data_IF_057225628127
#
_entry.id   IF_057225628127
#
_cell.length_a   1.000
_cell.length_b   1.000
_cell.length_c   1.000
_cell.angle_alpha   90.00
_cell.angle_beta   90.00
_cell.angle_gamma   90.00
#
_symmetry.space_group_name_H-M   'P 1'
#
loop_
_entity.id
_entity.type
_entity.pdbx_description
1 polymer ?
#
# COMPACT_ATOMS: atom_id res chain seq x y z
N UNK A 1 -26.69 -9.01 -10.34
CA UNK A 1 -25.51 -9.37 -10.15
C UNK A 1 -25.36 -8.93 -11.89
N UNK A 2 -24.25 -8.04 -12.21
CA UNK A 2 -23.81 -7.42 -13.89
C UNK A 2 -23.32 -8.48 -14.33
N UNK A 3 -23.43 -8.59 -15.41
CA UNK A 3 -22.00 -9.60 -16.60
C UNK A 3 -20.59 -9.39 -15.91
N UNK A 4 -20.58 -8.08 -15.98
CA UNK A 4 -19.33 -7.57 -15.78
C UNK A 4 -18.63 -8.00 -14.31
N UNK A 5 -19.67 -7.86 -13.56
CA UNK A 5 -19.34 -8.37 -11.91
C UNK A 5 -19.01 -9.76 -11.67
N UNK A 6 -19.51 -10.55 -12.61
CA UNK A 6 -19.79 -12.33 -12.67
C UNK A 6 -18.21 -12.43 -13.83
N UNK A 7 -18.02 -11.87 -14.50
CA UNK A 7 -16.59 -11.55 -15.41
C UNK A 7 -15.59 -11.65 -14.05
N UNK A 8 -15.61 -10.46 -13.71
CA UNK A 8 -14.53 -10.12 -12.52
C UNK A 8 -14.41 -11.04 -11.60
N UNK A 9 -15.36 -11.48 -11.00
CA UNK A 9 -15.67 -12.43 -9.78
C UNK A 9 -14.99 -13.71 -10.18
N UNK A 10 -15.28 -14.37 -11.70
CA UNK A 10 -14.46 -15.74 -11.82
C UNK A 10 -13.39 -15.25 -12.57
N UNK A 11 -12.50 -14.39 -13.25
CA UNK A 11 -11.12 -14.32 -13.39
C UNK A 11 -10.69 -14.18 -12.12
N UNK A 12 -11.23 -13.16 -10.88
CA UNK A 12 -10.17 -13.45 -9.59
C UNK A 12 -9.84 -14.87 -9.14
N UNK A 13 -11.35 -15.75 -9.16
CA UNK A 13 -11.37 -16.90 -8.28
C UNK A 13 -9.92 -18.03 -9.08
N UNK A 14 -10.40 -17.72 -10.37
CA UNK A 14 -9.37 -18.81 -11.37
C UNK A 14 -7.99 -17.90 -11.39
N UNK A 15 -7.31 -16.92 -11.01
CA UNK A 15 -5.99 -15.93 -10.71
C UNK A 15 -5.86 -16.75 -9.25
N UNK A 16 -6.24 -16.50 -8.21
CA UNK A 16 -6.10 -16.70 -6.81
C UNK A 16 -5.91 -18.06 -7.27
N UNK A 17 -6.67 -19.13 -7.93
CA UNK A 17 -6.57 -20.83 -7.34
C UNK A 17 -5.18 -21.29 -8.12
N UNK A 18 -4.75 -20.56 -9.27
CA UNK A 18 -3.73 -20.85 -10.01
C UNK A 18 -2.23 -20.56 -9.19
N UNK A 19 -2.23 -19.32 -8.47
CA UNK A 19 -1.33 -18.82 -7.56
C UNK A 19 -1.20 -19.81 -6.55
N UNK A 20 -2.41 -19.78 -5.46
CA UNK A 20 -2.40 -20.44 -3.96
C UNK A 20 -1.52 -22.17 -4.17
N UNK A 21 -2.42 -22.34 -5.89
CA UNK A 21 -1.59 -23.88 -5.80
C UNK A 21 -0.21 -24.03 -6.19
N UNK A 22 0.06 -22.52 -6.60
CA UNK A 22 1.77 -22.85 -6.93
C UNK A 22 2.47 -21.92 -5.71
N UNK A 23 2.02 -21.37 -5.01
CA UNK A 23 3.12 -20.65 -3.78
C UNK A 23 3.44 -21.30 -3.03
N UNK A 24 3.13 -22.30 -2.20
CA UNK A 24 3.49 -23.39 -1.39
C UNK A 24 4.94 -23.28 -1.50
N UNK A 25 5.87 -22.20 -0.33
CA UNK A 25 7.60 -22.04 -0.01
C UNK A 25 8.14 -22.10 -1.45
N UNK A 26 7.22 -21.83 -2.91
CA UNK A 26 8.14 -21.67 -3.55
C UNK A 26 8.73 -20.16 -3.87
N UNK A 27 10.20 -20.05 -4.28
CA UNK A 27 10.10 -18.50 -4.23
C UNK A 27 9.18 -17.81 -5.32
N UNK A 28 8.54 -16.49 -5.21
CA UNK A 28 7.87 -15.46 -6.15
C UNK A 28 8.10 -15.38 -7.46
N UNK A 29 9.68 -15.47 -8.17
CA UNK A 29 10.34 -15.43 -9.50
C UNK A 29 10.12 -16.80 -10.29
N UNK A 30 9.69 -17.92 -9.33
CA UNK A 30 10.33 -19.25 -9.65
C UNK A 30 8.37 -19.61 -10.13
N UNK A 31 7.38 -19.16 -9.35
CA UNK A 31 6.04 -19.06 -8.99
C UNK A 31 5.11 -18.23 -10.41
N UNK A 32 6.41 -17.24 -10.63
CA UNK A 32 6.17 -16.25 -11.62
C UNK A 32 6.12 -16.77 -12.99
N UNK A 33 7.47 -17.61 -13.12
CA UNK A 33 7.49 -17.96 -14.35
C UNK A 33 6.78 -19.39 -14.85
N UNK A 34 6.44 -20.67 -13.62
CA UNK A 34 5.35 -21.33 -13.56
C UNK A 34 3.85 -21.07 -13.90
N UNK A 35 3.26 -19.93 -13.43
CA UNK A 35 2.30 -19.43 -13.70
C UNK A 35 2.32 -19.21 -15.44
N UNK A 36 3.48 -18.14 -15.31
CA UNK A 36 3.52 -17.75 -16.80
C UNK A 36 3.18 -18.62 -18.02
N UNK A 37 3.86 -19.83 -18.07
CA UNK A 37 3.60 -21.02 -19.15
C UNK A 37 2.41 -21.93 -19.02
N UNK A 38 2.02 -21.49 -17.46
CA UNK A 38 0.35 -22.63 -17.14
C UNK A 38 -0.52 -22.04 -18.35
N UNK A 39 -0.26 -20.40 -17.85
CA UNK A 39 -1.63 -19.57 -18.78
C UNK A 39 -1.28 -19.37 -19.96
N UNK A 40 0.07 -19.49 -20.24
CA UNK A 40 0.38 -19.82 -22.10
C UNK A 40 -0.56 -21.30 -22.85
N UNK A 41 -0.08 -22.33 -21.51
CA UNK A 41 -0.63 -23.75 -22.32
C UNK A 41 -2.58 -24.19 -21.95
N UNK A 42 -2.76 -22.93 -21.36
CA UNK A 42 -4.24 -22.72 -20.81
C UNK A 42 -4.82 -22.32 -22.50
N UNK A 43 -4.59 -22.26 -23.88
CA UNK A 43 -5.17 -22.01 -25.02
C UNK A 43 -6.57 -21.00 -24.72
N UNK A 44 -6.33 -19.90 -24.24
CA UNK A 44 -7.19 -18.86 -23.88
C UNK A 44 -7.28 -17.83 -25.09
N UNK A 45 -8.33 -17.17 -25.44
CA UNK A 45 -8.55 -16.01 -25.89
C UNK A 45 -7.23 -14.71 -25.80
N UNK A 46 -6.55 -14.28 -26.61
CA UNK A 46 -5.75 -13.53 -26.48
C UNK A 46 -6.31 -12.20 -25.38
N UNK A 47 -7.56 -11.44 -25.22
CA UNK A 47 -8.02 -10.57 -24.06
C UNK A 47 -8.01 -11.27 -23.01
N UNK A 48 -8.68 -12.50 -22.45
CA UNK A 48 -8.90 -13.45 -21.15
C UNK A 48 -7.59 -13.57 -20.90
N UNK A 49 -6.50 -13.79 -21.96
CA UNK A 49 -4.95 -14.68 -21.24
C UNK A 49 -4.57 -12.91 -20.48
N UNK A 50 -4.39 -11.83 -21.17
CA UNK A 50 -4.23 -10.64 -20.53
C UNK A 50 -4.66 -10.02 -19.29
N UNK A 51 -5.86 -10.22 -19.15
CA UNK A 51 -6.79 -9.85 -17.98
C UNK A 51 -6.00 -11.04 -16.99
N UNK A 52 -6.13 -12.30 -17.10
CA UNK A 52 -5.69 -13.21 -16.64
C UNK A 52 -3.87 -13.17 -15.73
N UNK A 53 -3.07 -12.59 -16.71
CA UNK A 53 -1.83 -12.32 -16.82
C UNK A 53 -1.67 -11.12 -15.44
N UNK A 54 -2.12 -10.40 -15.78
CA UNK A 54 -2.65 -9.02 -15.35
C UNK A 54 -2.94 -9.05 -13.50
N UNK A 55 -4.20 -9.88 -13.19
CA UNK A 55 -5.08 -10.58 -12.43
C UNK A 55 -3.12 -11.10 -11.24
N UNK A 56 -2.93 -12.36 -12.06
CA UNK A 56 -1.66 -12.95 -11.90
C UNK A 56 -0.68 -12.29 -10.84
N UNK A 57 -0.57 -11.17 -11.91
CA UNK A 57 0.59 -10.37 -11.69
C UNK A 57 0.33 -9.39 -10.25
N UNK A 58 -0.58 -8.87 -10.24
CA UNK A 58 -1.38 -8.19 -9.70
C UNK A 58 -1.15 -9.19 -8.07
N UNK A 59 -1.57 -10.46 -7.65
CA UNK A 59 -1.80 -11.16 -6.91
C UNK A 59 -0.13 -11.06 -6.41
N UNK A 60 1.07 -11.80 -7.42
CA UNK A 60 2.55 -11.94 -7.32
C UNK A 60 2.81 -10.66 -6.44
N UNK A 61 2.38 -9.78 -6.95
CA UNK A 61 2.92 -8.38 -6.41
C UNK A 61 2.68 -8.11 -4.98
N UNK A 62 1.38 -8.32 -4.39
CA UNK A 62 0.45 -8.48 -3.24
C UNK A 62 1.40 -9.54 -2.32
N UNK A 63 1.68 -10.77 -2.64
CA UNK A 63 2.20 -11.73 -2.00
C UNK A 63 3.48 -11.07 -1.67
N UNK A 64 4.31 -10.36 -2.39
CA UNK A 64 5.57 -9.52 -2.36
C UNK A 64 5.86 -8.37 -1.67
N UNK A 65 4.40 -7.68 -2.13
CA UNK A 65 4.61 -6.54 -0.72
C UNK A 65 4.26 -7.34 0.75
N UNK A 66 3.16 -8.24 0.87
CA UNK A 66 3.18 -8.50 1.88
C UNK A 66 4.44 -9.58 3.13
N UNK A 67 5.16 -10.49 2.08
CA UNK A 67 6.52 -10.80 2.26
C UNK A 67 7.46 -9.67 3.09
N UNK A 68 7.93 -8.73 2.06
CA UNK A 68 8.60 -7.22 2.04
C UNK A 68 8.38 -7.01 3.75
N UNK A 69 6.60 -6.69 4.03
CA UNK A 69 6.14 -6.24 5.34
C UNK A 69 6.44 -6.94 6.33
N UNK A 70 6.39 -8.28 6.49
CA UNK A 70 6.76 -9.26 7.46
C UNK A 70 8.27 -9.15 7.71
N UNK A 71 9.05 -9.39 6.89
CA UNK A 71 10.47 -9.27 7.10
C UNK A 71 10.98 -7.88 7.96
N UNK A 72 10.35 -7.21 8.44
CA UNK A 72 10.61 -6.12 9.01
C UNK A 72 10.23 -7.16 10.53
N UNK A 73 9.59 -7.88 10.80
CA UNK A 73 9.07 -8.12 12.25
C UNK A 73 10.61 -8.73 12.87
N UNK A 74 11.61 -9.10 12.12
CA UNK A 74 12.82 -9.98 12.49
C UNK A 74 13.88 -8.63 13.25
N UNK A 75 14.06 -8.65 14.42
CA UNK A 75 14.94 -7.71 14.55
C UNK A 75 16.78 -7.68 13.54
N UNK A 76 17.38 -6.78 13.34
CA UNK A 76 18.07 -6.55 12.59
C UNK A 76 19.57 -7.60 13.51
N UNK A 77 19.87 -8.43 13.18
CA UNK A 77 20.98 -9.38 13.62
C UNK A 77 21.74 -9.56 12.55
N UNK A 78 22.93 -9.29 12.33
CA UNK A 78 23.90 -9.54 11.00
C UNK A 78 24.09 -10.75 10.76
N UNK A 79 23.85 -11.04 9.18
CA UNK A 79 23.69 -12.40 9.05
C UNK A 79 24.92 -12.85 9.21
N UNK A 80 25.39 -14.02 9.76
CA UNK A 80 26.26 -14.77 10.28
C UNK A 80 26.20 -15.57 8.88
N UNK A 81 27.51 -15.71 8.38
CA UNK A 81 27.85 -16.48 6.96
C UNK A 81 27.29 -18.20 7.22
N UNK A 82 26.13 -18.26 6.61
CA UNK A 82 25.65 -19.60 6.35
C UNK A 82 24.42 -19.76 6.99
N UNK A 83 23.45 -18.72 7.35
CA UNK A 83 22.32 -18.64 7.84
C UNK A 83 21.47 -18.06 6.68
N UNK A 84 20.18 -18.96 6.47
CA UNK A 84 19.27 -18.84 5.24
C UNK A 84 18.96 -16.98 5.36
N UNK A 85 18.72 -16.40 4.54
CA UNK A 85 17.88 -15.19 4.92
C UNK A 85 16.88 -14.97 5.32
N UNK A 86 16.10 -14.11 6.22
CA UNK A 86 14.63 -13.84 6.50
C UNK A 86 13.61 -13.83 5.65
N UNK A 87 14.31 -13.10 4.62
CA UNK A 87 12.99 -13.63 3.65
C UNK A 87 12.87 -15.00 3.32
N UNK A 88 13.01 -15.91 3.44
CA UNK A 88 13.05 -16.97 3.22
C UNK A 88 11.90 -17.97 4.03
N UNK A 89 12.20 -17.33 5.92
CA UNK A 89 11.80 -17.66 6.62
C UNK A 89 10.02 -17.33 7.15
N UNK A 90 9.89 -15.85 5.90
CA UNK A 90 8.27 -15.51 5.69
C UNK A 90 7.42 -16.16 4.68
N UNK A 91 8.42 -17.37 4.14
CA UNK A 91 7.73 -17.96 2.94
C UNK A 91 6.74 -19.12 3.51
N UNK A 92 7.37 -19.64 4.45
CA UNK A 92 6.94 -20.58 5.49
C UNK A 92 5.46 -20.43 5.47
N UNK A 93 4.61 -19.29 5.54
CA UNK A 93 4.07 -18.73 5.93
C UNK A 93 2.55 -18.26 4.97
N UNK A 94 2.95 -18.66 3.42
CA UNK A 94 2.47 -18.38 2.24
C UNK A 94 1.32 -19.24 2.29
N UNK A 95 1.44 -20.76 2.93
CA UNK A 95 0.18 -21.63 2.29
C UNK A 95 -1.45 -21.41 3.38
N UNK A 96 -1.04 -20.15 4.23
CA UNK A 96 -2.24 -19.69 5.46
C UNK A 96 -2.05 -18.14 5.00
N UNK A 97 -2.11 -17.80 3.57
CA UNK A 97 -2.89 -16.14 3.44
C UNK A 97 -3.77 -16.58 2.98
N UNK A 98 -4.70 -15.07 4.09
CA UNK A 98 -5.93 -15.03 3.83
C UNK A 98 -6.99 -14.09 2.54
N UNK A 99 -7.29 -14.03 1.48
CA UNK A 99 -7.62 -13.17 0.46
C UNK A 99 -9.03 -12.33 1.72
N UNK A 100 -8.79 -11.33 0.87
CA UNK A 100 -10.15 -10.24 1.11
C UNK A 100 -11.15 -10.95 0.26
N UNK A 101 -12.40 -11.22 0.32
CA UNK A 101 -13.74 -11.64 0.03
C UNK A 101 -13.52 -11.00 -1.99
N UNK A 102 -13.94 -9.50 -2.17
CA UNK A 102 -13.82 -8.91 -3.13
C UNK A 102 -12.81 -8.31 -3.67
N UNK A 103 -11.13 -9.07 -3.88
CA UNK A 103 -10.33 -7.75 -4.02
C UNK A 103 -8.80 -8.80 -4.28
N UNK A 104 -8.13 -8.23 -4.88
CA UNK A 104 -6.70 -9.16 -5.20
C UNK A 104 -5.72 -8.51 -4.22
N UNK A 105 -6.37 -8.59 -2.64
CA UNK A 105 -5.67 -8.13 -1.89
C UNK A 105 -5.72 -9.17 -0.41
N UNK A 106 -4.78 -9.48 0.28
CA UNK A 106 -4.48 -10.18 1.37
C UNK A 106 -5.06 -9.82 2.29
N UNK A 107 -5.93 -10.37 3.02
CA UNK A 107 -6.26 -9.23 4.46
C UNK A 107 -4.97 -9.99 5.19
N UNK A 108 -4.62 -8.80 5.59
CA UNK A 108 -3.10 -9.12 6.82
C UNK A 108 -3.83 -9.26 8.05
N UNK A 109 -4.21 -8.67 9.12
CA UNK A 109 -5.40 -9.20 10.03
C UNK A 109 -5.16 -10.40 9.89
N UNK A 110 -6.49 -11.00 9.24
CA UNK A 110 -6.96 -12.29 9.10
C UNK A 110 -5.82 -13.24 8.67
N UNK A 111 -4.76 -13.11 8.20
CA UNK A 111 -3.30 -13.46 7.51
C UNK A 111 -2.92 -13.89 8.77
N UNK A 112 -2.29 -12.68 10.06
CA UNK A 112 -1.96 -13.21 10.92
C UNK A 112 -2.55 -13.63 11.48
N UNK A 113 -3.97 -13.81 11.73
CA UNK A 113 -3.98 -14.62 12.84
C UNK A 113 -4.23 -16.57 12.28
N UNK A 114 -4.68 -16.50 11.06
CA UNK A 114 -4.40 -17.93 10.61
C UNK A 114 -3.15 -18.32 10.26
N UNK A 115 -2.00 -17.37 10.74
CA UNK A 115 -0.56 -18.02 10.98
C UNK A 115 -0.67 -18.24 12.56
N UNK A 116 -0.75 -17.71 13.27
CA UNK A 116 -0.66 -17.38 14.55
C UNK A 116 -1.77 -19.51 15.01
N UNK A 117 -2.43 -19.07 14.06
CA UNK A 117 -3.61 -20.21 14.97
C UNK A 117 -3.23 -21.49 14.36
N UNK A 118 -2.34 -21.96 13.11
CA UNK A 118 -1.81 -22.73 12.49
C UNK A 118 -0.55 -23.14 12.79
N UNK A 119 0.28 -22.23 12.43
CA UNK A 119 1.69 -22.39 12.27
C UNK A 119 2.51 -22.11 13.31
N UNK A 120 1.78 -21.14 14.49
CA UNK A 120 2.73 -20.73 15.46
C UNK A 120 2.32 -21.21 16.55
N UNK A 121 1.58 -22.36 16.74
CA UNK A 121 0.65 -22.98 17.99
C UNK A 121 2.01 -22.81 19.18
N UNK A 122 2.89 -23.68 18.79
CA UNK A 122 4.15 -23.64 19.78
C UNK A 122 5.40 -22.95 19.87
N UNK A 123 5.21 -21.83 19.30
CA UNK A 123 6.27 -20.55 18.68
C UNK A 123 5.71 -19.23 19.63
N UNK A 124 5.92 -19.51 20.37
CA UNK A 124 5.52 -18.28 21.76
C UNK A 124 5.75 -16.94 21.28
N UNK A 125 6.98 -16.75 21.09
CA UNK A 125 7.63 -16.01 20.98
C UNK A 125 7.23 -15.17 18.74
N UNK A 126 6.74 -16.15 18.24
CA UNK A 126 6.46 -15.74 17.00
C UNK A 126 4.93 -15.23 16.60
N UNK A 127 4.51 -15.75 17.83
CA UNK A 127 2.48 -15.54 18.14
C UNK A 127 2.48 -14.41 18.40
N UNK A 128 3.31 -13.73 19.81
CA UNK A 128 3.86 -12.50 20.05
C UNK A 128 4.31 -11.21 18.98
N UNK A 129 5.23 -11.93 18.87
CA UNK A 129 5.40 -10.50 17.29
C UNK A 129 4.41 -10.49 16.40
N UNK A 130 3.54 -11.38 15.88
CA UNK A 130 2.56 -11.30 15.06
C UNK A 130 1.20 -10.08 16.21
N UNK A 131 1.10 -10.66 17.14
CA UNK A 131 -0.21 -10.00 18.44
C UNK A 131 0.64 -8.53 18.47
N UNK A 132 1.80 -7.79 19.03
CA UNK A 132 2.25 -6.90 18.69
C UNK A 132 2.55 -6.14 17.15
N UNK A 133 2.46 -6.53 16.19
CA UNK A 133 2.82 -5.87 14.95
C UNK A 133 1.12 -5.17 14.75
N UNK A 134 0.19 -6.22 14.72
CA UNK A 134 -1.18 -6.61 14.33
C UNK A 134 -1.97 -5.58 15.88
N UNK A 135 -1.40 -5.03 16.45
CA UNK A 135 -1.95 -4.69 18.23
C UNK A 135 -2.79 -5.29 18.31
N UNK A 136 -2.85 -6.37 18.60
CA UNK A 136 -4.07 -7.65 19.16
C UNK A 136 -3.30 -7.73 20.64
N UNK A 137 -4.43 -6.38 21.18
CA UNK A 137 -3.88 -6.29 22.73
C UNK A 137 -4.48 -7.39 23.77
N UNK A 138 -6.04 -8.17 23.25
CA UNK A 138 -6.16 -9.79 24.04
C UNK A 138 -5.11 -10.74 23.89
N UNK A 139 -4.64 -11.11 23.15
CA UNK A 139 -3.12 -11.66 22.70
C UNK A 139 -2.17 -11.32 23.76
N UNK A 140 -1.50 -10.10 23.14
CA UNK A 140 -0.43 -9.55 23.93
C UNK A 140 -0.37 -9.33 25.59
N UNK A 141 -1.63 -9.07 25.62
CA UNK A 141 -1.86 -8.87 27.38
C UNK A 141 -1.88 -10.05 28.16
N UNK A 142 -2.33 -11.73 27.15
CA UNK A 142 -2.59 -12.43 27.52
C UNK A 142 -1.31 -13.05 28.71
N UNK A 143 -1.95 -12.87 30.39
CA UNK A 143 -0.96 -13.62 31.26
C UNK A 143 -0.58 -14.82 31.26
N UNK A 144 -1.64 -15.61 31.35
CA UNK A 144 -1.28 -16.92 30.72
C UNK A 144 -0.13 -17.60 29.48
N UNK A 145 -0.49 -16.92 28.56
CA UNK A 145 0.48 -17.15 27.75
C UNK A 145 1.43 -16.69 27.59
N UNK A 146 1.82 -15.39 28.30
CA UNK A 146 2.98 -15.01 28.27
C UNK A 146 3.04 -14.23 29.77
N UNK A 147 3.74 -15.10 30.84
CA UNK A 147 3.85 -14.59 32.23
C UNK A 147 5.22 -14.29 31.69
N UNK A 148 5.70 -13.19 33.52
CA UNK A 148 6.94 -12.54 33.72
C UNK A 148 8.07 -12.92 32.87
N UNK A 149 8.64 -14.79 32.84
CA UNK A 149 9.81 -14.99 32.33
C UNK A 149 9.75 -15.02 30.80
N UNK A 150 8.93 -15.12 30.44
CA UNK A 150 8.74 -15.46 28.68
C UNK A 150 8.49 -14.23 28.20
N UNK A 151 8.04 -12.82 29.01
CA UNK A 151 7.75 -11.25 28.32
C UNK A 151 9.86 -10.70 28.73
N UNK A 152 10.27 -11.22 29.86
CA UNK A 152 11.66 -11.16 30.09
C UNK A 152 12.53 -11.78 29.20
N UNK A 153 12.11 -12.74 28.49
CA UNK A 153 12.88 -13.17 27.41
C UNK A 153 12.85 -12.56 26.45
N UNK A 154 11.91 -12.14 26.10
CA UNK A 154 11.42 -11.57 24.85
C UNK A 154 12.01 -10.46 24.34
N UNK A 155 11.94 -9.57 25.81
CA UNK A 155 12.32 -8.56 25.87
C UNK A 155 13.85 -8.49 25.61
N UNK A 156 14.50 -9.57 26.17
CA UNK A 156 15.77 -9.69 25.54
C UNK A 156 16.32 -9.97 23.88
N UNK A 157 15.34 -10.81 23.76
CA UNK A 157 15.78 -11.18 22.39
C UNK A 157 15.57 -10.56 21.20
N UNK A 158 14.31 -9.85 21.67
CA UNK A 158 13.71 -9.12 20.69
C UNK A 158 14.32 -7.27 20.59
N UNK A 159 15.07 -7.04 21.58
CA UNK A 159 15.32 -5.56 22.29
C UNK A 159 15.84 -4.75 20.48
N UNK A 160 15.71 -3.76 20.61
CA UNK A 160 16.23 -2.88 19.75
C UNK A 160 15.28 -2.93 18.49
N UNK A 161 13.89 -3.18 18.55
CA UNK A 161 13.32 -3.14 17.80
C UNK A 161 12.03 -2.35 18.30
N UNK A 162 11.54 -1.56 17.24
CA UNK A 162 10.40 -0.35 17.92
C UNK A 162 9.53 -0.96 18.47
N UNK A 163 8.88 -1.69 18.15
CA UNK A 163 7.36 -1.91 18.25
C UNK A 163 7.21 -3.34 19.56
N UNK A 164 8.49 -3.99 19.61
CA UNK A 164 8.86 -4.90 20.79
C UNK A 164 9.66 -3.87 22.19
N UNK A 165 10.12 -3.04 21.60
CA UNK A 165 10.32 -1.97 23.22
C UNK A 165 9.46 -1.24 23.29
N UNK A 166 8.41 -0.83 22.42
CA UNK A 166 7.39 -0.19 23.05
C UNK A 166 5.73 -1.10 23.44
N UNK A 167 5.90 -2.36 23.23
CA UNK A 167 4.80 -3.11 23.89
C UNK A 167 5.95 -3.54 25.20
N UNK A 168 7.24 -4.08 25.23
CA UNK A 168 7.60 -4.24 26.54
C UNK A 168 7.30 -3.02 27.63
N UNK A 169 7.52 -2.16 27.32
CA UNK A 169 7.64 -0.29 27.92
C UNK A 169 6.49 -0.75 28.66
N UNK A 170 5.37 -0.36 27.29
CA UNK A 170 3.47 -0.19 27.98
C UNK A 170 3.62 -1.10 28.96
N UNK A 171 4.24 -2.22 29.06
CA UNK A 171 3.36 -3.45 29.67
C UNK A 171 4.12 -3.23 31.32
N UNK A 172 5.36 -2.13 31.25
CA UNK A 172 6.09 -1.98 32.68
C UNK A 172 5.73 -0.52 33.18
N UNK A 173 4.72 0.42 32.34
CA UNK A 173 4.46 1.65 32.76
C UNK A 173 3.09 1.83 32.85
N UNK A 174 3.04 2.73 33.22
CA UNK A 174 1.36 3.06 33.22
C UNK A 174 1.10 4.02 31.74
N UNK A 175 -0.17 3.25 31.04
CA UNK A 175 -0.40 3.55 29.17
C UNK A 175 -0.79 5.25 29.37
N UNK A 176 -1.03 5.42 30.49
CA UNK A 176 -1.25 6.90 30.24
C UNK A 176 -0.56 7.80 30.28
N UNK A 177 1.06 7.54 30.99
CA UNK A 177 1.81 8.35 30.92
C UNK A 177 3.27 8.21 29.53
N UNK A 178 2.86 7.06 29.21
CA UNK A 178 3.41 6.19 27.66
C UNK A 178 2.64 7.67 26.34
N UNK A 179 1.33 8.36 26.76
CA UNK A 179 0.44 8.21 25.34
C UNK A 179 0.15 9.65 25.83
N UNK A 180 0.53 10.25 27.37
CA UNK A 180 0.77 12.04 27.42
C UNK A 180 1.98 12.78 27.09
N UNK A 181 0.85 13.35 25.65
CA UNK A 181 1.53 14.26 24.53
C UNK A 181 0.98 16.23 24.78
N UNK A 182 0.26 16.13 25.44
CA UNK A 182 -0.48 17.38 25.39
C UNK A 182 0.52 18.55 26.70
N UNK A 183 0.95 17.64 27.89
CA UNK A 183 2.32 18.37 29.08
C UNK A 183 2.96 18.20 28.43
N UNK A 184 4.00 16.86 27.87
CA UNK A 184 5.03 16.37 28.04
C UNK A 184 5.14 16.67 26.52
N UNK A 185 6.92 16.76 26.28
CA UNK A 185 7.40 16.01 24.99
C UNK A 185 6.74 14.10 24.82
N UNK A 186 6.58 14.38 23.36
CA UNK A 186 6.24 12.93 22.48
C UNK A 186 7.23 11.60 23.17
N UNK A 187 6.83 10.45 23.80
CA UNK A 187 7.76 9.88 24.04
C UNK A 187 8.32 9.08 22.91
N UNK A 188 10.06 8.73 23.00
CA UNK A 188 10.58 8.44 22.43
C UNK A 188 10.40 7.23 21.28
N UNK A 189 9.87 6.40 22.56
CA UNK A 189 9.55 4.56 22.08
C UNK A 189 8.16 4.50 21.35
N UNK A 190 7.00 5.60 21.94
CA UNK A 190 5.82 5.30 21.19
C UNK A 190 6.45 6.42 19.81
N UNK A 191 7.08 7.31 19.68
CA UNK A 191 7.27 8.04 18.48
C UNK A 191 8.01 7.00 17.08
N UNK A 192 9.14 6.14 17.34
CA UNK A 192 9.68 5.20 17.07
C UNK A 192 9.16 4.29 16.05
N UNK A 193 7.93 3.20 17.49
CA UNK A 193 6.81 2.32 17.06
C UNK A 193 5.90 3.07 16.16
N UNK A 194 5.58 3.99 16.06
CA UNK A 194 4.32 4.97 15.41
C UNK A 194 5.23 5.26 14.14
N UNK A 195 6.46 5.54 13.56
CA UNK A 195 6.85 5.76 12.60
C UNK A 195 7.18 4.36 12.44
N UNK A 196 7.90 3.17 12.37
CA UNK A 196 8.02 1.90 12.05
C UNK A 196 6.57 1.64 11.51
N UNK A 197 5.40 1.39 12.03
CA UNK A 197 4.35 1.24 11.67
C UNK A 197 3.91 1.92 10.40
N UNK A 198 3.60 3.08 10.37
CA UNK A 198 4.04 3.71 8.93
C UNK A 198 4.67 3.37 8.10
N UNK A 199 5.62 3.31 8.04
CA UNK A 199 6.68 3.05 7.38
C UNK A 199 6.36 1.86 6.85
N UNK A 200 6.01 0.76 7.58
CA UNK A 200 6.10 -0.82 7.00
C UNK A 200 4.35 -1.44 6.74
N UNK A 201 3.48 -0.41 6.78
CA UNK A 201 2.13 -0.01 6.56
C UNK A 201 1.28 -1.05 7.60
N UNK A 202 1.53 -1.42 8.89
CA UNK A 202 1.36 -2.29 9.74
C UNK A 202 -0.41 -1.20 10.40
N UNK A 203 -1.35 -1.65 9.29
CA UNK A 203 -2.55 -0.47 9.71
C UNK A 203 -3.54 -0.60 11.10
N UNK A 204 -3.73 -1.90 11.67
CA UNK A 204 -3.90 -2.05 13.23
C UNK A 204 -3.37 -1.19 14.35
N UNK A 205 -1.94 -0.96 14.19
CA UNK A 205 -1.00 -1.03 15.23
C UNK A 205 -0.82 0.89 14.89
N UNK A 206 -0.78 1.24 13.72
CA UNK A 206 -1.31 2.45 12.76
C UNK A 206 -2.81 3.18 14.00
N UNK A 207 -3.34 2.31 13.67
CA UNK A 207 -4.61 2.81 13.85
C UNK A 207 -4.89 2.99 15.70
N UNK A 208 -4.27 2.18 16.28
CA UNK A 208 -4.24 1.67 17.92
C UNK A 208 -3.67 3.03 18.45
N UNK A 209 -2.28 3.23 17.64
CA UNK A 209 -1.22 4.31 18.23
C UNK A 209 -1.98 5.75 18.41
N UNK A 210 -2.74 6.01 16.92
CA UNK A 210 -3.89 7.15 16.54
C UNK A 210 -4.73 7.66 17.22
N UNK A 211 -5.23 6.76 17.70
CA UNK A 211 -6.13 6.97 18.60
C UNK A 211 -6.10 7.29 20.01
N UNK A 212 -4.40 6.91 20.02
CA UNK A 212 -4.45 7.05 21.70
C UNK A 212 -3.47 8.29 21.65
N UNK A 213 -2.70 8.90 20.69
CA UNK A 213 -1.93 10.16 20.82
C UNK A 213 -2.67 11.12 20.76
N UNK A 214 -2.25 12.69 21.36
CA UNK A 214 -2.92 13.91 20.97
C UNK A 214 -3.00 14.39 19.60
N UNK A 215 -3.60 15.23 19.46
CA UNK A 215 -3.86 15.84 17.82
C UNK A 215 -2.85 16.63 17.30
N UNK A 216 -1.91 17.55 18.32
CA UNK A 216 -0.94 18.05 17.60
C UNK A 216 0.20 17.35 17.26
N UNK A 217 0.40 15.96 17.82
CA UNK A 217 1.48 14.99 17.96
C UNK A 217 1.12 14.38 16.51
N UNK A 218 -0.17 13.68 16.29
CA UNK A 218 -1.24 13.25 14.95
C UNK A 218 -0.55 14.09 13.77
N UNK A 219 -0.37 15.24 13.86
CA UNK A 219 -0.46 16.22 12.79
C UNK A 219 1.20 16.28 12.88
N UNK A 220 1.78 15.98 13.91
CA UNK A 220 3.64 16.15 13.41
C UNK A 220 4.14 15.08 13.25
N UNK A 221 4.04 14.18 13.47
CA UNK A 221 4.69 13.13 13.28
C UNK A 221 3.84 12.02 12.18
N UNK A 222 2.81 12.40 11.88
CA UNK A 222 2.17 12.26 10.39
C UNK A 222 2.74 13.29 9.09
N UNK A 223 2.33 14.21 9.34
CA UNK A 223 2.86 15.12 8.17
C UNK A 223 4.65 15.22 7.67
N UNK A 224 5.56 14.69 9.18
CA UNK A 224 7.32 14.33 9.07
C UNK A 224 7.27 13.23 8.19
N UNK A 225 6.58 12.76 8.61
CA UNK A 225 6.82 11.00 7.91
C UNK A 225 5.90 10.78 6.24
N UNK A 226 4.57 11.98 5.83
CA UNK A 226 3.87 11.38 5.00
C UNK A 226 3.99 11.54 3.44
N UNK A 227 5.61 12.44 3.40
CA UNK A 227 6.58 12.48 1.93
C UNK A 227 6.65 10.90 2.12
N UNK A 228 7.66 10.44 2.87
CA UNK A 228 7.93 9.37 2.84
C UNK A 228 7.48 8.41 3.03
N UNK A 229 6.45 8.28 3.59
CA UNK A 229 5.05 7.20 3.61
C UNK A 229 4.44 7.26 2.00
N UNK A 230 4.41 8.29 1.70
CA UNK A 230 3.89 7.93 -0.07
C UNK A 230 4.21 7.59 -0.96
N UNK A 231 6.23 7.21 -0.76
CA UNK A 231 6.95 7.01 -1.61
C UNK A 231 7.19 5.45 -0.91
N UNK A 232 6.97 5.08 -0.16
CA UNK A 232 7.25 3.62 0.20
C UNK A 232 5.87 2.85 0.34
N UNK A 233 5.31 3.25 1.14
CA UNK A 233 3.74 2.94 1.44
C UNK A 233 3.34 2.02 0.28
N UNK A 234 3.24 0.61 0.69
CA UNK A 234 2.47 0.04 -0.79
C UNK A 234 1.06 -0.83 0.13
N UNK A 235 0.82 -0.71 1.49
CA UNK A 235 -0.52 -1.00 2.23
C UNK A 235 -1.71 -0.08 2.09
N UNK A 236 -2.55 -0.16 1.22
CA UNK A 236 -3.63 0.23 0.80
C UNK A 236 -4.72 1.31 2.34
N UNK A 237 -5.10 0.46 3.60
CA UNK A 237 -5.78 0.37 4.16
C UNK A 237 -5.06 1.43 5.08
N UNK A 238 -3.83 1.46 5.01
CA UNK A 238 -2.71 2.18 6.13
C UNK A 238 -2.89 3.82 5.65
N UNK A 239 -2.57 3.87 4.12
CA UNK A 239 -2.60 4.98 2.66
C UNK A 239 -3.72 5.54 3.30
N UNK A 240 -5.05 5.02 2.57
CA UNK A 240 -6.52 5.24 3.08
C UNK A 240 -6.69 5.95 4.59
N UNK A 241 -6.34 5.58 5.68
CA UNK A 241 -6.81 5.69 6.88
C UNK A 241 -5.56 6.98 6.80
N UNK A 242 -4.16 7.08 6.83
CA UNK A 242 -3.67 8.22 7.25
C UNK A 242 -3.62 9.27 5.91
N UNK A 243 -3.99 9.39 4.84
CA UNK A 243 -4.64 10.25 4.01
C UNK A 243 -5.75 10.62 4.38
N UNK A 244 -7.02 10.17 4.99
CA UNK A 244 -7.87 10.60 5.55
C UNK A 244 -7.84 11.66 6.49
N UNK A 245 -7.09 10.94 8.03
CA UNK A 245 -7.01 11.88 9.20
C UNK A 245 -5.69 13.07 8.85
N UNK A 246 -5.06 13.03 8.01
CA UNK A 246 -4.16 14.28 7.91
C UNK A 246 -4.76 14.98 6.48
N UNK A 247 -5.59 15.05 5.74
CA UNK A 247 -6.77 15.87 4.89
C UNK A 247 -7.51 16.57 6.15
N UNK A 248 -8.51 15.63 7.31
CA UNK A 248 -8.88 16.09 8.26
C UNK A 248 -8.45 17.40 8.69
N UNK A 249 -6.94 17.05 8.93
CA UNK A 249 -6.17 17.97 9.44
C UNK A 249 -5.51 19.40 8.74
N UNK A 250 -5.02 18.94 7.30
CA UNK A 250 -4.72 20.12 6.86
C UNK A 250 -4.54 19.29 5.41
N UNK A 251 -5.62 19.59 4.88
CA UNK A 251 -5.98 19.41 3.49
C UNK A 251 -4.66 20.11 2.11
N UNK A 252 -4.30 21.35 2.78
CA UNK A 252 -3.46 21.93 1.70
C UNK A 252 -2.20 21.72 1.98
N UNK A 253 -1.54 21.85 2.94
CA UNK A 253 0.04 21.26 3.30
C UNK A 253 0.30 19.73 3.04
N UNK A 254 -0.56 18.86 2.81
CA UNK A 254 -0.64 17.43 2.72
C UNK A 254 -0.76 17.42 1.06
N UNK A 255 -1.82 18.13 -0.06
CA UNK A 255 -1.59 18.36 -1.00
C UNK A 255 -0.14 18.95 -1.73
N UNK A 256 0.00 20.04 -1.02
CA UNK A 256 1.65 20.17 -1.66
C UNK A 256 2.37 18.70 -1.27
N UNK A 257 2.64 18.50 -0.15
CA UNK A 257 4.15 17.93 0.34
C UNK A 257 3.49 16.27 -1.01
N UNK A 258 2.29 16.05 -0.86
CA UNK A 258 2.11 14.72 -2.08
C UNK A 258 2.22 15.11 -3.06
N UNK A 259 2.04 16.35 -4.12
CA UNK A 259 2.18 16.77 -5.44
C UNK A 259 3.74 17.11 -5.76
N UNK A 260 4.69 16.86 -4.93
CA UNK A 260 6.41 16.53 -5.06
C UNK A 260 6.20 15.46 -5.39
N UNK A 261 6.00 14.20 -4.95
CA UNK A 261 6.12 13.30 -4.94
C UNK A 261 5.54 12.52 -5.91
N UNK A 262 4.03 13.09 -6.27
CA UNK A 262 3.31 12.79 -6.78
C UNK A 262 3.56 13.37 -8.59
N UNK A 263 4.20 14.51 -8.62
CA UNK A 263 4.57 14.92 -9.83
C UNK A 263 5.86 14.28 -9.89
N UNK A 264 6.73 13.98 -9.38
CA UNK A 264 8.39 13.68 -9.92
C UNK A 264 7.79 12.12 -10.04
N UNK A 265 6.87 11.46 -9.44
CA UNK A 265 6.66 9.93 -10.01
C UNK A 265 6.11 10.23 -11.22
N UNK A 266 4.96 11.07 -11.43
CA UNK A 266 4.57 11.16 -12.99
C UNK A 266 5.71 11.69 -13.74
N UNK A 267 6.22 12.36 -13.90
CA UNK A 267 7.37 12.81 -14.77
C UNK A 267 8.55 12.09 -15.13
N UNK A 268 9.12 11.36 -13.90
CA UNK A 268 9.84 10.13 -14.18
C UNK A 268 8.88 8.49 -15.07
N UNK A 269 7.71 8.89 -14.77
CA UNK A 269 7.33 8.20 -16.24
C UNK A 269 7.02 8.36 -18.01
N UNK A 270 7.12 9.47 -17.50
CA UNK A 270 6.66 10.32 -18.96
C UNK A 270 8.54 10.29 -19.79
N UNK A 271 9.15 11.05 -19.01
CA UNK A 271 10.19 11.92 -19.26
C UNK A 271 11.38 10.78 -19.04
N UNK A 272 11.94 9.90 -19.98
CA UNK A 272 13.46 9.59 -19.79
C UNK A 272 14.15 9.26 -20.94
N UNK A 273 14.84 9.56 -21.58
CA UNK A 273 15.59 9.07 -22.61
C UNK A 273 16.50 8.22 -23.02
N UNK A 274 16.34 7.17 -21.94
CA UNK A 274 17.46 6.13 -21.69
C UNK A 274 17.38 5.05 -20.75
N UNK A 275 16.03 5.25 -20.01
CA UNK A 275 15.86 3.88 -18.81
C UNK A 275 14.83 2.84 -18.84
N UNK A 276 15.34 1.72 -18.34
CA UNK A 276 13.97 0.16 -18.09
C UNK A 276 12.97 0.37 -18.20
N UNK A 277 12.18 -0.43 -18.82
CA UNK A 277 10.51 -0.48 -18.74
C UNK A 277 9.94 -0.83 -17.84
N UNK A 278 11.05 -1.19 -16.66
CA UNK A 278 10.43 -1.81 -15.19
C UNK A 278 10.40 -0.68 -14.86
N UNK A 279 11.33 0.33 -14.45
CA UNK A 279 11.55 1.54 -13.98
C UNK A 279 10.24 2.31 -14.43
N UNK A 280 9.75 2.50 -15.75
CA UNK A 280 8.84 3.53 -16.18
C UNK A 280 7.53 2.80 -15.31
N UNK A 281 7.01 1.40 -15.70
CA UNK A 281 6.16 0.79 -14.71
C UNK A 281 5.70 0.76 -13.18
N UNK A 282 7.38 0.97 -12.58
CA UNK A 282 7.08 1.14 -11.20
C UNK A 282 6.36 2.76 -11.02
N UNK A 283 6.80 3.44 -11.70
CA UNK A 283 6.24 4.97 -11.31
C UNK A 283 5.03 5.18 -11.92
N UNK A 284 4.11 4.22 -12.90
CA UNK A 284 2.91 4.62 -13.51
C UNK A 284 2.08 3.56 -11.59
N UNK A 285 2.62 2.87 -11.90
CA UNK A 285 1.96 1.57 -11.06
C UNK A 285 1.89 2.67 -8.96
N UNK A 286 2.86 3.71 -9.26
CA UNK A 286 2.84 4.56 -7.75
C UNK A 286 1.42 5.76 -8.22
N UNK A 287 1.63 6.44 -9.26
CA UNK A 287 0.84 6.98 -9.43
C UNK A 287 -0.50 6.76 -9.54
N UNK A 288 -1.33 5.18 -10.20
CA UNK A 288 -2.66 4.64 -9.55
C UNK A 288 -2.99 4.46 -8.15
N UNK A 289 -1.32 3.59 -7.59
CA UNK A 289 -1.77 3.95 -6.44
C UNK A 289 -2.09 5.02 -5.22
N UNK A 290 -1.01 6.01 -5.85
CA UNK A 290 -1.83 7.29 -4.77
C UNK A 290 -3.03 7.89 -5.14
N UNK A 291 -3.49 7.55 -6.01
CA UNK A 291 -5.07 8.13 -6.85
C UNK A 291 -6.00 7.28 -6.43
N UNK A 292 -5.78 5.97 -6.54
CA UNK A 292 -6.56 5.06 -5.98
C UNK A 292 -6.84 4.70 -4.42
N UNK A 293 -6.03 5.29 -3.58
CA UNK A 293 -6.13 5.28 -2.32
C UNK A 293 -5.93 6.23 -1.20
N UNK A 294 -5.84 7.59 -1.99
CA UNK A 294 -6.07 9.12 -1.42
C UNK A 294 -7.81 9.77 -0.77
N UNK A 295 -7.71 10.26 -0.33
CA UNK A 295 -9.19 10.57 -0.26
C UNK A 295 -9.74 11.92 -1.51
N UNK A 296 -10.87 11.97 -1.49
CA UNK A 296 -11.32 12.76 -2.58
C UNK A 296 -10.52 14.30 -2.38
N UNK A 297 -10.83 14.66 -1.60
CA UNK A 297 -10.15 15.62 -1.17
C UNK A 297 -8.76 16.63 -1.63
N UNK A 298 -7.99 15.23 -1.44
CA UNK A 298 -6.49 14.81 -1.53
C UNK A 298 -6.71 14.98 -3.02
N UNK A 299 -7.24 14.01 -3.67
CA UNK A 299 -7.34 13.25 -5.37
C UNK A 299 -7.68 14.70 -5.99
N UNK A 300 -8.82 15.17 -5.86
CA UNK A 300 -9.26 16.83 -6.40
C UNK A 300 -8.01 17.85 -6.64
N UNK A 301 -7.07 17.92 -5.63
CA UNK A 301 -6.26 18.88 -5.00
C UNK A 301 -5.24 18.55 -5.95
N UNK A 302 -4.74 17.52 -5.84
CA UNK A 302 -3.58 16.81 -6.67
C UNK A 302 -4.00 16.85 -8.54
N UNK A 303 -4.73 17.01 -9.01
CA UNK A 303 -5.44 16.46 -10.65
C UNK A 303 -5.70 18.49 -10.82
N UNK A 304 -5.85 18.99 -10.00
CA UNK A 304 -6.18 20.74 -10.31
C UNK A 304 -5.12 21.42 -9.60
N UNK A 305 -3.76 21.19 -9.49
CA UNK A 305 -2.75 21.66 -8.97
C UNK A 305 -1.85 22.17 -10.29
N UNK A 306 -1.87 23.48 -9.94
CA UNK A 306 -0.91 24.04 -11.34
C UNK A 306 -1.43 23.86 -12.43
N UNK A 307 -2.78 24.61 -12.45
CA UNK A 307 -3.94 24.81 -13.79
C UNK A 307 -4.15 23.22 -14.17
N UNK A 308 -4.12 22.59 -13.45
CA UNK A 308 -4.15 21.23 -14.06
C UNK A 308 -3.15 20.33 -15.01
N UNK A 309 -2.26 20.45 -14.77
CA UNK A 309 -0.77 20.39 -15.26
C UNK A 309 -0.49 19.05 -15.34
N UNK A 310 -0.65 18.38 -14.81
CA UNK A 310 -0.69 16.72 -15.12
C UNK A 310 -0.97 16.15 -16.24
N UNK A 311 -2.66 16.63 -16.27
CA UNK A 311 -3.17 16.51 -17.19
C UNK A 311 -3.02 16.65 -18.55
N UNK A 312 -2.86 18.74 -18.81
CA UNK A 312 -1.88 19.12 -19.66
C UNK A 312 -0.74 18.35 -20.49
N UNK A 313 -0.02 17.49 -19.77
CA UNK A 313 0.97 17.18 -20.28
C UNK A 313 1.24 15.98 -20.53
N UNK A 314 0.31 14.88 -19.33
CA UNK A 314 -0.41 14.04 -20.03
C UNK A 314 -1.00 14.09 -21.50
N UNK A 315 -1.79 15.28 -21.51
CA UNK A 315 -2.06 15.14 -22.68
C UNK A 315 -1.17 15.33 -24.74
N UNK A 316 -0.46 16.56 -23.97
CA UNK A 316 0.65 16.89 -24.92
C UNK A 316 2.13 15.89 -25.09
N UNK A 317 2.17 14.83 -24.19
CA UNK A 317 3.26 13.61 -24.32
C UNK A 317 2.08 12.59 -24.84
N UNK A 318 0.42 12.63 -25.03
CA UNK A 318 0.03 11.88 -25.80
C UNK A 318 0.24 10.27 -24.86
N UNK A 319 0.19 10.33 -23.48
CA UNK A 319 -0.37 9.50 -22.60
C UNK A 319 -1.58 8.80 -22.36
N UNK A 320 -2.13 8.41 -23.17
CA UNK A 320 -3.63 7.62 -23.21
C UNK A 320 -4.19 7.32 -21.94
N UNK A 321 -3.36 5.97 -21.70
CA UNK A 321 -3.88 5.28 -20.11
C UNK A 321 -3.84 6.15 -18.83
N UNK A 322 -2.49 7.11 -19.01
CA UNK A 322 -2.65 8.19 -17.76
C UNK A 322 -3.57 9.57 -17.82
N UNK A 323 -3.72 9.55 -18.78
CA UNK A 323 -4.95 10.81 -19.33
C UNK A 323 -6.15 10.35 -18.92
N UNK A 324 -6.35 8.65 -19.26
CA UNK A 324 -7.84 8.42 -19.19
C UNK A 324 -8.01 7.99 -17.45
N UNK A 325 -7.19 7.59 -16.35
CA UNK A 325 -7.12 7.23 -15.17
C UNK A 325 -7.16 9.13 -14.58
N UNK A 326 -6.69 9.86 -14.77
CA UNK A 326 -6.98 11.13 -14.01
C UNK A 326 -8.49 11.53 -14.84
N UNK A 327 -8.91 11.33 -15.74
CA UNK A 327 -10.34 11.64 -15.97
C UNK A 327 -11.21 10.91 -15.21
N UNK A 328 -11.06 9.31 -14.66
CA UNK A 328 -12.04 8.94 -13.89
C UNK A 328 -11.81 9.09 -12.82
N UNK A 329 -11.28 10.23 -11.86
CA UNK A 329 -11.27 10.95 -10.90
C UNK A 329 -11.63 12.29 -10.70
N UNK A 330 -11.78 13.02 -11.80
CA UNK A 330 -12.07 14.33 -11.66
C UNK A 330 -13.77 14.26 -11.07
N UNK A 331 -14.49 15.37 -11.15
CA UNK A 331 -15.62 15.76 -11.25
C UNK A 331 -16.14 16.52 -12.27
N UNK A 332 -17.59 16.90 -12.44
CA UNK A 332 -18.03 17.67 -13.39
C UNK A 332 -17.68 18.90 -13.72
N UNK A 333 -17.02 19.49 -12.80
CA UNK A 333 -16.41 21.12 -12.62
C UNK A 333 -15.70 21.15 -12.82
N UNK A 334 -14.90 20.03 -12.11
CA UNK A 334 -13.10 20.09 -12.76
C UNK A 334 -12.79 19.30 -14.25
N UNK A 335 -13.82 18.30 -14.76
CA UNK A 335 -13.77 18.00 -15.85
C UNK A 335 -14.09 19.13 -17.04
N UNK A 336 -15.19 20.08 -16.80
CA UNK A 336 -14.85 20.88 -17.40
C UNK A 336 -13.77 22.16 -17.52
N UNK A 337 -13.11 22.22 -16.61
CA UNK A 337 -12.01 23.35 -16.31
C UNK A 337 -10.76 22.77 -17.14
N UNK A 338 -10.63 21.28 -16.78
CA UNK A 338 -9.54 20.64 -17.45
C UNK A 338 -10.29 20.77 -19.25
N UNK A 339 -10.90 20.35 -19.55
CA UNK A 339 -11.28 20.74 -21.07
C UNK A 339 -10.65 21.90 -21.49
N UNK A 340 -11.13 22.72 -20.63
CA UNK A 340 -10.90 24.31 -21.36
C UNK A 340 -9.26 24.30 -21.40
N UNK A 341 -8.31 23.48 -20.46
CA UNK A 341 -7.15 24.10 -20.79
C UNK A 341 -6.52 22.78 -21.76
N UNK A 342 -6.98 21.96 -22.01
CA UNK A 342 -6.88 20.63 -23.07
C UNK A 342 -7.25 21.56 -24.45
N UNK A 343 -8.44 21.96 -24.76
CA UNK A 343 -8.84 22.58 -25.91
C UNK A 343 -7.73 23.82 -26.26
N UNK A 344 -7.29 24.79 -25.81
CA UNK A 344 -6.28 25.93 -25.20
C UNK A 344 -4.58 25.47 -26.37
N UNK A 345 -4.81 24.00 -25.82
CA UNK A 345 -3.34 23.20 -26.07
C UNK A 345 -3.53 22.54 -27.90
N UNK A 346 -4.37 22.41 -27.96
CA UNK A 346 -5.18 21.94 -29.38
C UNK A 346 -4.96 22.85 -30.36
N UNK A 347 -5.34 24.05 -30.16
CA UNK A 347 -5.52 25.52 -30.79
C UNK A 347 -4.43 25.78 -31.07
N UNK A 348 -3.90 26.11 -30.20
CA UNK A 348 -1.90 26.49 -30.11
C UNK A 348 -1.36 25.51 -31.42
N UNK A 349 -1.27 24.07 -31.10
CA UNK A 349 -0.72 23.23 -31.49
C UNK A 349 -0.98 22.63 -33.10
N UNK A 350 -2.27 22.98 -33.63
CA UNK A 350 -2.76 22.64 -35.13
C UNK A 350 -2.86 21.29 -35.22
N UNK A 351 -2.27 20.54 -34.21
CA UNK A 351 -1.93 18.84 -34.39
C UNK A 351 -3.02 17.91 -34.10
N UNK A 352 -3.36 17.04 -35.30
CA UNK A 352 -4.47 16.38 -35.45
C UNK A 352 -4.04 14.93 -34.20
N UNK A 353 -2.93 15.15 -33.08
CA UNK A 353 -2.88 13.50 -32.78
C UNK A 353 -3.02 13.78 -31.74
N UNK A 354 -3.99 14.97 -31.13
CA UNK A 354 -4.81 14.81 -30.07
C UNK A 354 -6.01 14.16 -29.73
N UNK A 355 -6.86 14.03 -30.89
CA UNK A 355 -8.30 14.20 -31.66
C UNK A 355 -9.55 12.69 -30.64
N UNK A 356 -7.80 11.61 -30.17
CA UNK A 356 -8.55 10.86 -29.26
C UNK A 356 -9.08 10.81 -28.15
N UNK A 357 -8.13 11.25 -27.06
CA UNK A 357 -8.22 11.98 -25.76
C UNK A 357 -8.92 13.03 -25.96
N UNK A 358 -9.22 13.84 -26.96
CA UNK A 358 -10.25 15.03 -26.94
C UNK A 358 -11.78 14.38 -26.75
N UNK A 359 -11.75 13.17 -27.81
CA UNK A 359 -13.16 12.29 -27.33
C UNK A 359 -13.72 11.41 -26.47
N UNK A 360 -12.35 11.36 -25.51
CA UNK A 360 -12.70 10.35 -24.46
C UNK A 360 -12.81 11.43 -23.19
N UNK A 361 -12.54 12.74 -23.07
CA UNK A 361 -12.78 13.93 -21.99
C UNK A 361 -14.46 14.32 -22.46
N UNK A 362 -14.79 14.91 -23.68
CA UNK A 362 -16.50 15.15 -23.82
C UNK A 362 -17.21 13.19 -24.03
N UNK A 363 -16.81 12.76 -24.26
CA UNK A 363 -17.47 11.06 -23.31
C UNK A 363 -17.40 11.00 -21.97
N UNK A 364 -16.62 11.25 -21.21
CA UNK A 364 -16.20 11.42 -19.91
C UNK A 364 -18.06 11.96 -19.13
N UNK A 365 -17.46 13.60 -20.19
CA UNK A 365 -18.75 14.38 -19.59
C UNK A 365 -19.82 14.32 -19.68
N UNK A 366 -20.26 13.37 -21.00
CA UNK A 366 -21.52 13.42 -21.46
C UNK A 366 -22.38 12.15 -20.44
N UNK A 367 -21.22 11.38 -19.70
CA UNK A 367 -21.56 9.80 -18.68
C UNK A 367 -22.04 10.94 -17.33
N UNK A 368 -21.97 12.30 -17.42
CA UNK A 368 -22.44 13.35 -16.01
C UNK A 368 -23.49 14.19 -16.59
N UNK A 369 -23.87 13.65 -17.74
CA UNK A 369 -25.20 14.47 -17.94
C UNK A 369 -26.08 13.23 -18.06
#
# INVERSE_FOLDING_TARGET
>A
MNVETLKYCTMRRVAMLLVEKQLRWRRLTEVALTLKDIIRALKLPLKIRKVLQEAVSMLLREVQRWADKHVEMFPFQAVKKGRTPRSEHVRTFQPWIVWKQNRLEIDDLQTAKSIMENECKSWAQMRWQFACCYAMEDEILDDWKYDRHRRTTFKKTLSNHPVYDFWSTLYETRWEAMFETERRLPNQIMTQCFIFALTNGYFELVKFLWNKIGPGHREYVGLLQWKAFCFRCRDRDTMRFVCGKLCEVNARSIARITWCTFFDAFYKAVNNEETDKVIEQKNRCKVEFLLANCCDVLRRRLLGMENFRVISDAFRYNLEDLFTLFLEHLDKEDLRAAREVVDRIQDRTKSCHGGGMQRMILRKQMTFS
#
